data_IF_641580593319
#
_entry.id   IF_641580593319
#
_cell.length_a   1.000
_cell.length_b   1.000
_cell.length_c   1.000
_cell.angle_alpha   90.00
_cell.angle_beta   90.00
_cell.angle_gamma   90.00
#
_symmetry.space_group_name_H-M   'P 1'
#
loop_
_entity.id
_entity.type
_entity.pdbx_description
1 polymer ?
#
# COMPACT_ATOMS: atom_id res chain seq x y z
N UNK A 1 14.13 6.29 -3.90
CA UNK A 1 12.94 6.42 -3.69
C UNK A 1 11.70 6.08 -2.71
N UNK A 2 10.84 6.37 -2.51
CA UNK A 2 10.07 6.24 -1.64
C UNK A 2 9.78 4.48 -1.01
N UNK A 3 9.60 3.78 -1.69
CA UNK A 3 9.75 2.29 -2.11
C UNK A 3 10.79 1.66 -1.33
N UNK A 4 12.26 2.24 -1.36
CA UNK A 4 13.19 1.55 -1.57
C UNK A 4 13.61 1.47 0.26
N UNK A 5 13.08 2.40 0.97
CA UNK A 5 12.84 2.70 2.37
C UNK A 5 11.97 1.51 3.24
N UNK A 6 10.78 0.96 2.57
CA UNK A 6 9.80 -0.16 2.45
C UNK A 6 10.06 -1.54 2.39
N UNK A 7 10.48 -1.83 1.05
CA UNK A 7 10.96 -3.03 0.58
C UNK A 7 11.89 -2.98 -0.37
N UNK A 8 12.68 -4.18 -0.58
CA UNK A 8 13.76 -4.13 -1.26
C UNK A 8 13.16 -4.65 -2.40
N UNK A 9 11.95 -5.63 -2.39
CA UNK A 9 11.27 -5.92 -3.98
C UNK A 9 10.83 -5.02 -4.58
N UNK A 10 11.62 -5.15 -6.14
CA UNK A 10 10.89 -3.95 -7.07
C UNK A 10 9.56 -4.13 -7.90
N UNK A 11 9.05 -5.56 -7.62
CA UNK A 11 8.02 -6.07 -8.37
C UNK A 11 6.77 -5.35 -8.38
N UNK A 12 5.96 -4.79 -9.27
CA UNK A 12 4.61 -4.08 -9.03
C UNK A 12 3.86 -4.42 -8.25
N UNK A 13 3.14 -4.44 -7.33
CA UNK A 13 2.28 -4.81 -6.31
C UNK A 13 2.69 -5.49 -5.03
N UNK A 14 3.99 -5.78 -5.41
CA UNK A 14 4.61 -6.60 -4.22
C UNK A 14 4.90 -5.63 -3.16
N UNK A 15 5.18 -4.17 -3.16
CA UNK A 15 5.16 -3.27 -1.99
C UNK A 15 4.16 -2.15 -1.91
N UNK A 16 4.36 -1.19 -0.83
CA UNK A 16 3.54 0.26 -0.89
C UNK A 16 3.75 1.58 -0.97
N UNK A 17 2.69 1.95 -1.44
CA UNK A 17 3.10 3.54 -2.09
C UNK A 17 2.20 4.26 -1.54
N UNK A 18 2.53 5.27 -2.18
CA UNK A 18 1.51 6.55 -1.42
C UNK A 18 -0.58 6.25 -1.74
N UNK A 19 -0.31 5.96 -3.02
CA UNK A 19 -1.76 5.93 -3.43
C UNK A 19 -1.58 4.57 -4.07
N UNK A 20 -2.52 3.32 -3.90
CA UNK A 20 -2.67 1.91 -4.16
C UNK A 20 -3.97 1.69 -4.32
N UNK A 21 -3.77 0.96 -5.58
CA UNK A 21 -5.31 0.20 -5.81
C UNK A 21 -5.69 -1.16 -6.29
N UNK A 22 -5.96 -1.61 -4.54
CA UNK A 22 -6.53 -3.41 -5.18
C UNK A 22 -7.72 -3.58 -5.37
N UNK A 23 -7.72 -4.20 -6.69
CA UNK A 23 -8.82 -5.07 -7.32
C UNK A 23 -9.19 -5.84 -6.77
N UNK A 24 -11.30 -5.72 -7.00
CA UNK A 24 -11.54 -6.73 -6.07
C UNK A 24 -11.09 -8.51 -5.72
N UNK A 25 -10.65 -8.43 -6.87
CA UNK A 25 -10.39 -9.99 -7.35
C UNK A 25 -8.67 -10.29 -6.41
N UNK A 26 -8.57 -9.40 -5.58
CA UNK A 26 -6.72 -9.61 -5.22
C UNK A 26 -7.53 -9.90 -3.46
N UNK A 27 -9.04 -9.00 -3.21
CA UNK A 27 -8.99 -9.78 -1.89
C UNK A 27 -9.31 -8.17 -1.52
N UNK A 28 -9.73 -7.98 0.26
CA UNK A 28 -10.40 -7.24 1.06
C UNK A 28 -9.22 -6.81 1.70
N UNK A 29 -8.92 -5.20 1.69
CA UNK A 29 -7.99 -4.58 2.31
C UNK A 29 -8.20 -4.56 3.71
N UNK A 30 -7.39 -5.22 4.94
CA UNK A 30 -8.26 -5.30 6.11
C UNK A 30 -8.05 -3.92 6.94
N UNK A 31 -8.84 -3.63 8.08
CA UNK A 31 -8.30 -2.12 8.92
C UNK A 31 -7.24 -1.55 9.35
N UNK A 32 -6.27 -0.88 8.37
CA UNK A 32 -5.38 -0.15 8.48
C UNK A 32 -5.15 1.48 9.36
N UNK A 33 -4.43 1.63 9.82
CA UNK A 33 -3.78 2.83 11.25
C UNK A 33 -4.23 3.90 10.85
N UNK A 34 -4.93 4.98 10.64
CA UNK A 34 -4.87 6.33 10.57
C UNK A 34 -3.32 6.97 10.18
N UNK A 35 -2.88 7.64 9.42
CA UNK A 35 -4.20 8.61 8.52
C UNK A 35 -4.38 7.77 7.30
N UNK A 36 -4.33 6.85 7.24
CA UNK A 36 -4.33 5.94 5.92
C UNK A 36 -6.06 5.78 5.73
N UNK A 37 -6.37 6.33 3.94
CA UNK A 37 -7.55 6.50 3.96
C UNK A 37 -8.01 4.82 3.00
N UNK A 38 -9.37 4.06 3.17
CA UNK A 38 -9.40 3.10 2.34
C UNK A 38 -10.57 4.00 1.36
N UNK A 39 -10.82 4.13 -0.25
CA UNK A 39 -12.40 4.63 -0.74
C UNK A 39 -12.44 3.36 -1.47
N UNK A 40 -13.84 2.99 -1.57
CA UNK A 40 -13.90 2.69 -2.54
C UNK A 40 -13.87 2.71 -3.83
N UNK A 41 -13.64 1.76 -4.80
CA UNK A 41 -14.13 2.14 -6.23
C UNK A 41 -15.26 1.57 -7.00
N UNK A 42 -16.62 1.69 -6.73
CA UNK A 42 -17.59 0.72 -6.80
C UNK A 42 -17.53 -0.21 -6.68
N UNK A 43 -17.90 -1.49 -7.24
CA UNK A 43 -17.89 -2.82 -7.27
C UNK A 43 -16.22 -3.42 -7.39
N UNK A 44 -15.12 -2.39 -7.95
CA UNK A 44 -14.37 -2.61 -9.25
C UNK A 44 -12.67 -3.30 -7.92
N UNK A 45 -12.57 -2.75 -6.73
CA UNK A 45 -11.83 -2.70 -5.74
C UNK A 45 -11.82 -1.83 -4.49
N UNK A 46 -10.53 -1.30 -4.07
CA UNK A 46 -10.66 -0.51 -2.98
C UNK A 46 -9.03 0.63 -3.17
N UNK A 47 -9.11 1.85 -3.12
CA UNK A 47 -8.06 2.77 -3.19
C UNK A 47 -7.37 3.22 -1.56
N UNK A 48 -6.09 2.72 -1.49
CA UNK A 48 -5.51 3.21 -0.61
C UNK A 48 -5.24 4.47 -0.39
N UNK A 49 -4.93 5.40 0.51
CA UNK A 49 -4.26 6.21 0.72
C UNK A 49 -3.34 6.74 1.83
N UNK A 50 -2.58 6.38 1.84
CA UNK A 50 -1.35 6.68 2.93
C UNK A 50 -1.29 7.58 4.14
N UNK A 51 -1.50 8.95 3.28
CA UNK A 51 -1.27 10.36 4.18
C UNK A 51 -1.76 10.74 2.68
N UNK A 52 -2.57 12.02 3.91
CA UNK A 52 -3.65 12.91 2.87
C UNK A 52 -2.08 13.80 1.80
N UNK A 53 -1.45 14.50 2.55
CA UNK A 53 -0.17 14.51 1.75
C UNK A 53 0.29 13.64 1.23
N UNK A 54 1.47 14.19 0.16
CA UNK A 54 2.65 13.46 -0.56
C UNK A 54 3.42 12.76 0.09
N UNK A 55 3.16 11.29 0.19
CA UNK A 55 4.29 10.55 0.68
C UNK A 55 5.54 11.18 0.66
N UNK A 56 6.43 10.95 1.58
CA UNK A 56 7.83 11.75 1.50
C UNK A 56 8.98 11.18 1.95
N UNK A 57 10.16 10.62 0.97
CA UNK A 57 11.05 9.70 2.14
C UNK A 57 11.79 10.71 2.81
N UNK A 58 11.58 12.14 3.24
CA UNK A 58 12.59 12.96 4.36
C UNK A 58 11.73 13.28 5.44
N UNK A 59 10.27 12.16 5.57
CA UNK A 59 9.36 12.39 6.27
C UNK A 59 9.44 10.90 7.23
N UNK A 60 10.07 11.01 8.35
CA UNK A 60 10.14 9.26 8.86
C UNK A 60 9.26 8.91 9.51
N UNK A 61 7.95 9.71 9.89
CA UNK A 61 6.86 9.08 10.02
C UNK A 61 6.07 8.52 9.06
N UNK A 62 6.16 8.74 7.46
CA UNK A 62 5.51 9.03 6.88
C UNK A 62 6.16 7.73 6.08
N UNK A 63 7.51 7.04 6.81
CA UNK A 63 8.34 5.67 5.98
C UNK A 63 7.81 4.62 7.06
N UNK A 64 8.01 4.95 8.98
CA UNK A 64 7.55 4.25 9.39
C UNK A 64 6.05 3.86 9.42
N UNK A 65 5.07 4.81 8.68
CA UNK A 65 3.63 4.69 8.71
C UNK A 65 3.45 2.96 7.68
N UNK A 66 4.31 3.55 6.36
CA UNK A 66 4.25 3.02 5.23
C UNK A 66 4.99 1.14 5.14
N UNK A 67 6.34 1.18 6.32
CA UNK A 67 6.45 -0.19 6.91
C UNK A 67 5.63 -0.64 7.56
N UNK A 68 4.82 -0.27 8.48
CA UNK A 68 3.82 -0.86 9.64
C UNK A 68 2.30 -1.11 8.18
N UNK A 69 2.30 -0.54 7.17
CA UNK A 69 0.74 -0.92 5.80
C UNK A 69 1.52 -2.02 5.27
N UNK A 70 2.60 -1.81 4.91
CA UNK A 70 3.27 -3.07 4.13
C UNK A 70 3.04 -4.26 4.76
N UNK A 71 3.65 -4.19 6.14
CA UNK A 71 3.55 -5.86 7.10
C UNK A 71 2.12 -5.94 7.43
N UNK A 72 0.87 -5.04 7.13
CA UNK A 72 -0.36 -5.31 7.45
C UNK A 72 -0.82 -6.41 5.80
N UNK A 73 -0.90 -5.49 4.85
CA UNK A 73 -0.98 -5.76 3.63
C UNK A 73 -0.26 -7.17 2.89
N UNK A 74 1.11 -7.43 3.69
CA UNK A 74 1.46 -8.93 3.69
C UNK A 74 1.23 -9.92 4.07
N UNK A 75 1.08 -9.93 4.87
CA UNK A 75 0.14 -10.71 5.92
C UNK A 75 -1.35 -11.05 5.69
N UNK A 76 -2.28 -9.91 4.95
CA UNK A 76 -3.41 -10.34 4.23
C UNK A 76 -3.66 -10.44 2.66
N UNK A 77 -2.21 -10.97 2.39
CA UNK A 77 -1.69 -11.83 0.94
C UNK A 77 -2.22 -10.82 -0.30
N UNK A 78 -2.24 -9.64 0.19
CA UNK A 78 -2.74 -8.30 -1.18
C UNK A 78 -1.09 -7.86 -1.91
N UNK A 79 -0.22 -8.07 -1.14
CA UNK A 79 0.92 -7.73 -1.98
C UNK A 79 1.72 -8.97 -2.60
N UNK A 80 1.38 -9.21 -4.33
CA UNK A 80 1.51 -10.14 -4.94
C UNK A 80 2.33 -9.26 -6.38
N UNK A 81 3.19 -9.94 -6.92
CA UNK A 81 3.38 -9.39 -8.30
C UNK A 81 1.94 -8.99 -8.86
N UNK A 82 1.83 -8.10 -9.38
CA UNK A 82 0.90 -7.48 -10.67
C UNK A 82 1.49 -8.22 -12.00
N UNK A 83 2.04 -8.41 -12.60
CA UNK A 83 2.87 -8.96 -14.22
C UNK A 83 3.59 -10.18 -13.84
N UNK A 84 3.53 -11.28 -14.10
CA UNK A 84 3.98 -12.51 -14.32
C UNK A 84 5.42 -12.39 -15.07
N UNK A 85 6.25 -12.50 -14.78
CA UNK A 85 7.61 -12.39 -15.81
C UNK A 85 6.94 -13.41 -17.25
#
# INVERSE_FOLDING_TARGET
MFRDKITSTGDAGTFVGWIMYFSRGRGTVPPLPAPVRIEPVEDKGMLVILTPDSASVSNPEHVELAQRVQGLLDRAGLLKPIVTP
#
